data_IF_158157574860
#
_entry.id   IF_158157574860
#
_cell.length_a   1.000
_cell.length_b   1.000
_cell.length_c   1.000
_cell.angle_alpha   90.00
_cell.angle_beta   90.00
_cell.angle_gamma   90.00
#
_symmetry.space_group_name_H-M   'P 1'
#
loop_
_entity.id
_entity.type
_entity.pdbx_description
1 polymer ?
#
# COMPACT_ATOMS: atom_id res chain seq x y z
N UNK A 1 -10.29 -11.98 -7.64
CA UNK A 1 -8.74 -11.90 -7.94
C UNK A 1 -8.10 -10.76 -6.88
N UNK A 2 -8.56 -9.76 -6.86
CA UNK A 2 -7.88 -8.26 -5.94
C UNK A 2 -8.38 -8.96 -4.50
N UNK A 3 -9.39 -9.69 -4.29
CA UNK A 3 -10.05 -9.90 -3.18
C UNK A 3 -8.78 -10.85 -2.17
N UNK A 4 -8.68 -12.03 -3.30
CA UNK A 4 -7.45 -12.97 -2.82
C UNK A 4 -6.26 -12.68 -2.57
N UNK A 5 -6.15 -12.19 -2.70
CA UNK A 5 -4.58 -10.99 -2.92
C UNK A 5 -4.43 -9.92 -1.89
N UNK A 6 -5.50 -9.55 -1.77
CA UNK A 6 -6.33 -8.81 -0.07
C UNK A 6 -6.24 -9.22 1.02
N UNK A 7 -7.07 -10.79 0.73
CA UNK A 7 -6.88 -11.29 2.06
C UNK A 7 -5.72 -12.39 1.91
N UNK A 8 -4.61 -12.52 1.32
CA UNK A 8 -3.14 -13.37 1.65
C UNK A 8 -2.66 -12.14 1.98
N UNK A 9 -2.49 -10.89 2.24
CA UNK A 9 -1.81 -10.03 2.75
C UNK A 9 -2.09 -9.33 4.01
N UNK A 10 -4.08 -9.69 4.34
CA UNK A 10 -4.21 -9.17 5.05
C UNK A 10 -3.86 -10.67 6.42
N UNK A 11 -3.80 -11.91 5.75
CA UNK A 11 -3.01 -13.12 6.88
C UNK A 11 -1.69 -13.04 7.01
N UNK A 12 -1.31 -12.09 5.95
CA UNK A 12 0.34 -12.46 6.46
C UNK A 12 1.26 -13.63 5.18
N UNK A 13 0.64 -13.91 4.54
CA UNK A 13 1.46 -14.95 3.65
C UNK A 13 1.60 -14.44 2.19
N UNK A 14 2.78 -13.36 2.46
CA UNK A 14 3.34 -12.42 1.00
C UNK A 14 3.94 -13.62 -0.08
N UNK A 15 5.00 -14.51 0.26
CA UNK A 15 5.31 -15.03 -0.66
C UNK A 15 4.62 -16.08 -1.32
N UNK A 16 3.69 -16.59 -0.85
CA UNK A 16 2.11 -17.50 -1.26
C UNK A 16 1.95 -15.86 -2.26
N UNK A 17 1.27 -14.75 -1.83
CA UNK A 17 0.87 -13.64 -2.85
C UNK A 17 1.94 -13.79 -3.87
N UNK A 18 3.21 -13.52 -3.28
CA UNK A 18 3.77 -12.89 -4.96
C UNK A 18 4.27 -14.08 -5.69
N UNK A 19 3.78 -15.01 -5.45
CA UNK A 19 3.47 -16.58 -6.35
C UNK A 19 2.51 -17.08 -7.30
N UNK A 20 1.03 -15.74 -6.59
CA UNK A 20 -0.28 -16.12 -6.99
C UNK A 20 0.03 -14.36 -8.38
N UNK A 21 1.18 -13.81 -8.20
CA UNK A 21 1.46 -12.90 -8.99
C UNK A 21 2.70 -13.02 -10.22
N UNK A 22 3.13 -13.40 -9.92
CA UNK A 22 4.24 -13.59 -10.96
C UNK A 22 3.70 -14.66 -12.24
N UNK A 23 2.62 -15.88 -11.81
CA UNK A 23 1.90 -16.29 -12.91
C UNK A 23 1.28 -14.71 -14.09
N UNK A 24 1.04 -13.52 -13.43
CA UNK A 24 0.19 -12.27 -13.66
C UNK A 24 1.19 -11.82 -14.34
N UNK A 25 1.25 -11.40 -16.02
CA UNK A 25 1.49 -9.78 -16.32
C UNK A 25 0.74 -9.19 -16.03
N UNK A 26 1.31 -7.70 -15.36
CA UNK A 26 0.83 -6.84 -15.39
C UNK A 26 1.03 -5.98 -16.31
N UNK A 27 0.80 -6.18 -18.08
CA UNK A 27 1.19 -4.94 -18.93
C UNK A 27 0.23 -3.77 -18.29
N UNK A 28 1.04 -3.02 -19.10
CA UNK A 28 0.76 -1.73 -19.23
C UNK A 28 -0.67 -1.42 -20.26
N UNK A 29 -1.48 -2.30 -20.89
CA UNK A 29 -2.52 -2.94 -22.09
C UNK A 29 -3.69 -3.63 -21.35
N UNK A 30 -3.44 -3.98 -20.34
CA UNK A 30 -4.11 -5.54 -19.12
C UNK A 30 -5.61 -4.33 -19.05
N UNK A 31 -6.59 -5.45 -18.82
CA UNK A 31 -8.10 -5.05 -18.48
C UNK A 31 -8.32 -4.08 -16.94
N UNK A 32 -6.70 -4.19 -16.22
CA UNK A 32 -6.94 -3.02 -15.01
C UNK A 32 -6.64 -1.72 -15.61
N UNK A 33 -5.91 -1.52 -16.30
CA UNK A 33 -5.63 -0.24 -16.78
C UNK A 33 -7.52 0.67 -16.93
N UNK A 34 -8.62 -0.29 -17.30
CA UNK A 34 -9.19 0.42 -17.18
C UNK A 34 -10.62 0.58 -15.79
N UNK A 35 -9.71 0.37 -14.72
CA UNK A 35 -10.49 0.49 -13.55
C UNK A 35 -9.50 1.43 -12.82
N UNK A 36 -9.05 2.62 -12.51
CA UNK A 36 -8.53 3.50 -11.91
C UNK A 36 -8.15 3.23 -10.20
N UNK A 37 -8.72 2.50 -9.61
CA UNK A 37 -9.60 1.72 -7.91
C UNK A 37 -8.16 0.64 -8.44
N UNK A 38 -8.41 -0.32 -9.04
CA UNK A 38 -7.72 -1.72 -9.16
C UNK A 38 -6.53 -1.24 -9.30
N UNK A 39 -6.44 -0.83 -10.34
CA UNK A 39 -4.55 -0.66 -10.44
C UNK A 39 -3.87 -0.33 -9.54
N UNK A 40 -4.55 1.16 -8.62
CA UNK A 40 -3.56 1.86 -7.41
C UNK A 40 -3.78 0.39 -6.29
N UNK A 41 -4.76 -0.39 -5.72
CA UNK A 41 -4.94 -1.07 -4.66
C UNK A 41 -3.68 -2.15 -5.60
N UNK A 42 -4.13 -3.14 -6.47
CA UNK A 42 -2.97 -4.13 -6.82
C UNK A 42 -1.58 -3.92 -6.76
N UNK A 43 -0.77 -2.41 -7.54
CA UNK A 43 0.40 -2.43 -7.14
C UNK A 43 0.50 -1.81 -5.68
N UNK A 44 0.09 -1.49 -4.92
CA UNK A 44 -0.34 -0.99 -3.51
C UNK A 44 0.38 -2.47 -2.31
N UNK A 45 -0.96 -3.33 -2.84
CA UNK A 45 -0.15 -5.04 -2.44
C UNK A 45 0.79 -5.22 -2.69
N UNK A 46 0.65 -5.21 -3.63
CA UNK A 46 2.66 -5.94 -4.89
C UNK A 46 3.55 -5.22 -3.97
N UNK A 47 3.53 -4.17 -4.06
CA UNK A 47 4.88 -3.48 -3.39
C UNK A 47 5.12 -3.69 -2.04
N UNK A 48 3.96 -3.65 -0.96
CA UNK A 48 3.76 -3.44 0.41
C UNK A 48 4.51 -5.18 0.73
N UNK A 49 4.07 -6.04 0.10
CA UNK A 49 3.83 -7.90 0.07
C UNK A 49 6.12 -7.78 -0.22
N UNK A 50 6.31 -6.99 -1.27
CA UNK A 50 8.00 -7.09 -1.13
C UNK A 50 8.80 -6.05 -0.54
N UNK A 51 7.83 -5.06 0.28
CA UNK A 51 8.86 -4.87 1.09
C UNK A 51 8.79 -5.32 2.56
N UNK A 52 7.55 -6.42 2.75
CA UNK A 52 7.46 -7.75 3.44
C UNK A 52 8.57 -8.64 3.63
N UNK A 53 8.82 -8.63 1.96
CA UNK A 53 9.48 -9.93 1.80
C UNK A 53 11.51 -9.17 2.08
N UNK A 54 11.54 -8.27 2.48
CA UNK A 54 12.73 -7.35 2.59
C UNK A 54 13.25 -7.22 1.16
N UNK A 55 12.50 -7.27 0.21
CA UNK A 55 13.15 -6.95 -1.37
C UNK A 55 12.87 -5.38 -1.55
N UNK A 56 13.27 -4.53 -0.81
CA UNK A 56 13.09 -3.50 -0.97
C UNK A 56 13.17 -2.57 -2.46
N UNK A 57 14.28 -2.86 -2.96
CA UNK A 57 14.50 -2.65 -4.46
C UNK A 57 13.51 -2.90 -5.48
N UNK A 58 12.66 -3.41 -5.48
CA UNK A 58 11.54 -4.06 -6.28
C UNK A 58 10.42 -2.99 -5.24
N UNK A 59 10.20 -3.35 -4.15
CA UNK A 59 9.37 -2.84 -3.51
C UNK A 59 9.26 -0.89 -4.29
N UNK A 60 10.49 -0.32 -3.78
CA UNK A 60 10.45 1.01 -4.42
C UNK A 60 10.04 1.46 -5.66
N UNK A 61 10.75 0.12 -6.80
CA UNK A 61 9.89 0.54 -7.80
C UNK A 61 8.81 1.01 -8.10
N UNK A 62 7.82 -0.35 -7.49
CA UNK A 62 6.70 -0.67 -7.65
C UNK A 62 5.48 0.23 -6.90
N UNK A 63 6.28 1.03 -5.75
CA UNK A 63 5.78 2.51 -5.42
C UNK A 63 5.82 3.46 -5.87
N UNK A 64 6.88 3.54 -6.65
CA UNK A 64 7.10 5.01 -7.53
C UNK A 64 5.94 4.96 -8.55
N UNK A 65 6.13 3.41 -9.25
CA UNK A 65 4.98 3.14 -10.51
C UNK A 65 3.53 3.68 -9.91
N UNK A 66 3.51 3.46 -8.66
CA UNK A 66 2.17 3.56 -8.10
C UNK A 66 1.80 5.06 -8.33
N UNK A 67 2.49 6.02 -7.22
CA UNK A 67 2.37 7.46 -7.19
C UNK A 67 2.31 8.23 -8.15
N UNK A 68 3.27 7.72 -9.25
CA UNK A 68 3.19 8.42 -10.63
C UNK A 68 1.81 8.45 -11.42
N UNK A 69 1.00 6.77 -11.15
CA UNK A 69 -0.15 6.69 -11.82
C UNK A 69 -0.97 7.20 -10.98
N UNK A 70 -1.12 7.40 -9.76
CA UNK A 70 -1.95 8.37 -9.10
C UNK A 70 -1.81 9.71 -9.50
N UNK A 71 -0.48 10.03 -9.12
CA UNK A 71 -0.73 11.38 -9.65
C UNK A 71 -1.08 12.19 -11.12
N UNK A 72 -0.91 11.11 -11.91
CA UNK A 72 -1.39 10.96 -13.80
C UNK A 72 -2.99 11.22 -13.26
N UNK A 73 -3.69 10.64 -13.03
CA UNK A 73 -5.02 10.23 -13.14
C UNK A 73 -5.57 11.75 -11.92
N UNK A 74 -4.79 12.12 -10.87
CA UNK A 74 -5.52 12.83 -10.05
C UNK A 74 -5.48 14.67 -11.58
N UNK A 75 -4.32 14.66 -11.74
CA UNK A 75 -4.28 15.68 -12.93
C UNK A 75 -5.67 15.81 -13.93
N UNK A 76 -5.45 14.22 -14.35
CA UNK A 76 -6.70 13.91 -15.24
C UNK A 76 -7.83 14.52 -15.01
N UNK A 77 -8.63 13.96 -13.80
CA UNK A 77 -9.84 14.39 -12.99
C UNK A 77 -10.09 16.28 -12.92
N UNK A 78 -8.89 16.43 -12.32
CA UNK A 78 -8.59 18.59 -12.56
C UNK A 78 -9.09 19.05 -13.34
N UNK A 79 -8.33 18.89 -14.24
CA UNK A 79 -8.27 19.32 -15.47
C UNK A 79 -9.53 19.08 -16.58
N UNK A 80 -10.48 18.15 -15.77
CA UNK A 80 -11.72 17.73 -16.43
C UNK A 80 -12.73 19.04 -16.01
N UNK A 81 -12.14 19.22 -14.40
CA UNK A 81 -13.18 20.04 -14.17
C UNK A 81 -14.60 19.87 -13.98
N UNK A 82 -14.68 18.83 -13.22
CA UNK A 82 -16.37 17.55 -13.48
C UNK A 82 -16.79 18.05 -11.97
N UNK A 83 -17.43 19.00 -11.64
CA UNK A 83 -18.10 20.00 -10.74
C UNK A 83 -19.21 18.53 -10.53
N UNK A 84 -19.02 17.58 -9.83
CA UNK A 84 -20.06 16.47 -9.37
C UNK A 84 -19.97 15.92 -7.93
N UNK A 85 -20.43 16.12 -6.79
CA UNK A 85 -19.98 16.14 -5.34
C UNK A 85 -19.58 14.10 -4.95
N UNK A 86 -20.17 13.14 -6.52
CA UNK A 86 -19.90 11.53 -6.04
C UNK A 86 -18.38 11.36 -6.68
N UNK A 87 -18.00 12.61 -7.43
CA UNK A 87 -16.14 11.62 -7.74
C UNK A 87 -15.44 12.29 -7.02
N UNK A 88 -15.46 13.37 -6.04
CA UNK A 88 -14.87 14.28 -4.93
C UNK A 88 -14.46 12.75 -3.73
N UNK A 89 -15.58 11.81 -3.47
CA UNK A 89 -14.92 10.77 -2.29
C UNK A 89 -14.35 9.71 -3.55
N UNK A 90 -13.48 9.62 -4.33
CA UNK A 90 -12.82 8.84 -5.59
C UNK A 90 -11.44 9.43 -5.73
N UNK A 91 -11.55 10.65 -5.33
CA UNK A 91 -10.61 11.72 -5.66
C UNK A 91 -9.86 11.75 -4.12
N UNK A 92 -10.92 11.59 -3.11
CA UNK A 92 -10.05 11.88 -1.99
C UNK A 92 -9.55 10.76 -1.73
N UNK A 93 -10.47 9.48 -1.73
CA UNK A 93 -9.52 8.04 -1.82
C UNK A 93 -8.23 7.91 -2.64
N UNK A 94 -8.03 8.18 -3.32
CA UNK A 94 -7.08 8.50 -4.02
C UNK A 94 -5.91 9.03 -3.64
N UNK A 95 -6.04 10.31 -2.88
CA UNK A 95 -5.10 11.09 -2.33
C UNK A 95 -5.11 10.01 -0.83
N UNK A 96 -6.02 9.44 -0.37
CA UNK A 96 -5.18 8.70 1.23
C UNK A 96 -4.79 7.59 0.57
N UNK A 97 -4.78 6.80 -0.67
CA UNK A 97 -3.71 5.93 -1.06
C UNK A 97 -2.32 6.48 -1.48
N UNK A 98 -2.23 7.66 -2.08
CA UNK A 98 -0.73 8.00 -2.21
C UNK A 98 0.04 8.59 -1.06
N UNK A 99 -0.61 9.21 -0.25
CA UNK A 99 -0.04 9.42 1.25
C UNK A 99 0.41 8.07 1.91
N UNK A 100 -0.60 6.77 1.99
CA UNK A 100 -0.01 5.73 2.85
C UNK A 100 1.34 5.02 1.79
N UNK A 101 0.96 5.32 -0.20
CA UNK A 101 2.18 4.99 -0.06
C UNK A 101 3.82 5.93 -0.78
N UNK A 102 3.58 7.10 -0.29
CA UNK A 102 4.83 7.72 0.36
C UNK A 102 5.13 7.77 1.36
N UNK A 103 4.33 7.41 2.02
CA UNK A 103 5.06 7.21 3.93
C UNK A 103 5.72 5.60 3.73
N UNK A 104 5.43 5.08 3.12
CA UNK A 104 5.86 3.64 2.97
C UNK A 104 6.91 3.27 2.15
N UNK A 105 6.87 4.49 1.20
CA UNK A 105 8.60 4.67 -0.13
C UNK A 105 9.72 5.75 1.30
N UNK A 106 8.94 6.37 2.01
CA UNK A 106 9.75 7.13 2.83
C UNK A 106 10.50 6.00 3.49
N UNK A 107 9.98 5.40 4.32
CA UNK A 107 10.24 4.04 4.97
C UNK A 107 11.46 3.14 4.24
N UNK A 108 10.79 2.24 3.33
CA UNK A 108 12.09 1.79 2.33
C UNK A 108 13.53 2.73 1.63
N UNK A 109 13.26 3.85 1.51
CA UNK A 109 14.03 4.58 1.04
C UNK A 109 15.61 4.99 2.22
N UNK A 110 14.78 5.67 3.75
CA UNK A 110 15.44 5.42 4.68
C UNK A 110 16.36 4.59 4.83
N UNK A 111 15.79 3.41 4.53
CA UNK A 111 16.77 2.09 4.66
C UNK A 111 17.26 1.51 3.79
N UNK A 112 17.03 1.74 2.74
CA UNK A 112 18.16 1.84 1.06
C UNK A 112 17.99 2.93 0.44
N UNK A 113 18.87 3.89 0.56
CA UNK A 113 19.22 4.93 -0.26
C UNK A 113 19.22 4.66 -1.46
N UNK A 114 18.13 4.73 -2.64
CA UNK A 114 18.43 4.66 -4.35
C UNK A 114 17.66 5.89 -4.44
N UNK A 115 18.06 5.98 -5.95
CA UNK A 115 18.32 7.40 -6.92
C UNK A 115 16.20 7.00 -7.61
N UNK A 116 15.23 7.80 -6.91
CA UNK A 116 14.02 7.81 -7.19
C UNK A 116 13.55 8.92 -8.35
N UNK A 117 12.53 8.94 -9.18
CA UNK A 117 12.15 10.39 -10.33
C UNK A 117 12.15 11.47 -9.33
N UNK A 118 12.46 12.37 -9.44
CA UNK A 118 12.59 13.80 -9.32
C UNK A 118 10.91 14.22 -8.54
N UNK A 119 10.15 13.96 -9.57
CA UNK A 119 8.70 14.13 -9.54
C UNK A 119 8.38 13.78 -7.98
N UNK A 120 8.11 12.12 -7.63
CA UNK A 120 8.09 11.92 -6.59
C UNK A 120 8.71 12.35 -5.77
N UNK A 121 9.89 12.75 -5.17
CA UNK A 121 11.40 13.50 -4.42
C UNK A 121 10.79 14.36 -4.14
N UNK A 122 10.44 15.27 -4.79
CA UNK A 122 9.38 16.72 -4.63
C UNK A 122 8.95 16.42 -3.72
N UNK A 123 7.46 15.73 -4.14
CA UNK A 123 6.34 15.46 -3.51
C UNK A 123 6.29 14.52 -1.55
N UNK A 124 7.44 13.94 -1.87
CA UNK A 124 7.83 13.27 -0.62
C UNK A 124 8.64 14.45 0.21
N UNK A 125 9.27 14.83 -0.37
CA UNK A 125 10.11 16.42 0.53
C UNK A 125 8.79 17.20 1.24
N UNK A 126 8.18 17.63 -0.09
CA UNK A 126 6.76 19.05 0.27
C UNK A 126 5.90 18.07 1.33
N UNK A 127 5.71 17.33 1.36
CA UNK A 127 4.92 16.71 2.85
C UNK A 127 5.56 15.69 4.15
N UNK A 128 6.63 15.55 3.49
CA UNK A 128 6.94 14.70 4.69
C UNK A 128 8.80 14.59 4.62
N UNK A 129 9.42 15.59 4.79
CA UNK A 129 10.89 15.99 4.82
C UNK A 129 10.86 16.05 6.23
N UNK A 130 9.72 16.60 7.25
CA UNK A 130 10.28 16.62 8.79
C UNK A 130 9.93 15.30 9.09
N UNK A 131 9.37 14.42 8.98
CA UNK A 131 9.12 12.96 9.28
C UNK A 131 10.59 11.97 8.63
N UNK A 132 10.69 12.28 7.26
CA UNK A 132 11.63 11.42 6.85
C UNK A 132 13.19 11.95 7.32
N UNK A 133 13.51 13.28 7.44
CA UNK A 133 14.76 13.50 8.50
C UNK A 133 14.68 13.54 9.77
N UNK A 134 14.03 12.78 10.53
CA UNK A 134 13.40 12.45 11.94
C UNK A 134 13.82 10.74 11.76
N UNK A 135 12.97 10.15 10.95
CA UNK A 135 13.73 8.33 10.51
C UNK A 135 15.27 8.52 9.94
N UNK A 136 15.72 9.34 9.27
CA UNK A 136 17.54 9.06 8.78
C UNK A 136 17.57 9.69 10.55
N UNK A 137 17.57 10.36 11.33
CA UNK A 137 18.22 10.40 12.80
C UNK A 137 17.88 9.03 13.17
N UNK A 138 17.39 8.11 12.55
CA UNK A 138 17.59 7.00 13.85
C UNK A 138 16.15 6.71 14.67
N UNK A 139 15.08 7.80 14.67
CA UNK A 139 13.82 7.59 15.68
C UNK A 139 12.75 6.52 15.41
N UNK A 140 13.07 5.35 15.96
CA UNK A 140 12.16 4.29 15.88
C UNK A 140 10.74 4.59 16.29
N UNK A 141 10.72 5.29 16.79
CA UNK A 141 9.19 5.66 16.98
C UNK A 141 8.37 6.59 16.23
N UNK A 142 8.91 6.90 14.75
CA UNK A 142 8.55 7.31 14.19
C UNK A 142 8.57 6.53 12.74
N UNK A 143 8.98 5.74 12.71
CA UNK A 143 9.29 4.19 11.81
C UNK A 143 7.45 3.52 12.49
N UNK A 144 7.68 3.19 13.69
CA UNK A 144 6.27 2.73 13.76
C UNK A 144 5.25 3.75 13.54
N UNK A 145 5.08 4.96 13.78
CA UNK A 145 3.40 5.47 13.56
C UNK A 145 3.67 5.73 11.91
N UNK A 146 4.47 6.09 11.33
CA UNK A 146 4.39 6.34 9.80
C UNK A 146 4.11 4.39 9.36
N UNK A 147 4.61 3.29 9.91
CA UNK A 147 4.48 1.92 9.27
C UNK A 147 2.46 1.78 9.77
N UNK A 148 2.13 2.55 11.09
CA UNK A 148 0.95 1.82 11.26
C UNK A 148 -0.01 2.77 9.89
N UNK A 149 0.57 3.99 10.13
CA UNK A 149 -0.65 4.93 9.13
C UNK A 149 -0.57 3.90 7.79
N UNK A 150 0.34 3.89 7.22
CA UNK A 150 0.79 3.05 5.68
C UNK A 150 0.23 1.76 5.62
N UNK A 151 0.67 0.83 6.67
CA UNK A 151 0.25 -0.75 5.90
C UNK A 151 -1.39 -0.66 6.11
N UNK A 152 -1.63 -1.82 5.25
CA UNK A 152 -3.21 -2.32 5.56
C UNK A 152 -3.47 -2.78 6.39
N UNK A 153 -4.66 -2.75 6.96
CA UNK A 153 -5.03 -3.05 8.66
C UNK A 153 -4.88 -4.62 8.44
N UNK A 154 -4.30 -5.02 9.44
CA UNK A 154 -3.92 -6.53 9.28
C UNK A 154 -5.04 -6.83 9.93
N UNK A 155 -5.36 -8.41 9.27
CA UNK A 155 -6.43 -9.16 10.35
C UNK A 155 -6.01 -10.71 11.05
N UNK A 156 -5.94 -10.24 12.00
CA UNK A 156 -5.38 -11.86 13.03
C UNK A 156 -6.26 -12.42 12.80
N UNK A 157 -6.19 -14.15 12.35
CA UNK A 157 -6.96 -14.64 12.26
C UNK A 157 -6.97 -15.59 13.65
N UNK A 158 -6.87 -14.89 14.91
CA UNK A 158 -7.00 -15.40 15.82
C UNK A 158 -8.29 -14.92 16.53
N UNK A 159 -9.13 -14.36 16.47
CA UNK A 159 -10.22 -13.99 16.96
C UNK A 159 -11.05 -15.12 16.30
N UNK A 160 -10.99 -16.14 16.99
CA UNK A 160 -12.29 -17.16 17.41
C UNK A 160 -12.32 -16.73 18.63
N UNK A 161 -12.93 -15.42 19.39
CA UNK A 161 -13.20 -15.70 20.57
C UNK A 161 -14.47 -16.89 20.53
N UNK A 162 -14.13 -17.78 20.94
CA UNK A 162 -15.60 -18.67 21.38
C UNK A 162 -15.83 -18.23 22.82
N UNK A 163 -17.02 -17.59 22.54
CA UNK A 163 -17.22 -17.45 24.19
C UNK A 163 -18.18 -18.77 24.42
N UNK A 164 -17.45 -18.83 25.62
CA UNK A 164 -17.38 -20.17 26.32
C UNK A 164 -18.81 -20.66 26.42
N UNK A 165 -19.20 -21.91 26.12
CA UNK A 165 -19.13 -22.98 26.84
C UNK A 165 -18.73 -24.27 26.18
N UNK A 166 -17.28 -24.65 26.41
CA UNK A 166 -16.70 -25.79 26.45
C UNK A 166 -16.65 -26.96 27.78
N UNK A 167 -18.66 -27.09 27.73
CA UNK A 167 -18.84 -28.31 27.96
C UNK A 167 -18.33 -29.59 27.68
N UNK A 168 -16.99 -30.05 28.49
CA UNK A 168 -16.33 -31.22 28.24
C UNK A 168 -17.08 -32.52 29.35
N UNK A 169 -18.02 -33.33 28.85
CA UNK A 169 -17.84 -34.77 29.58
C UNK A 169 -18.22 -34.39 31.28
N UNK A 170 -19.56 -34.46 31.65
CA UNK A 170 -20.54 -35.34 32.68
C UNK A 170 -20.98 -36.84 32.17
N UNK A 171 -20.51 -37.81 32.29
CA UNK A 171 -21.71 -39.08 32.73
C UNK A 171 -22.64 -39.24 32.87
N UNK A 172 -23.57 -39.57 32.23
CA UNK A 172 -24.61 -40.69 33.08
C UNK A 172 -25.18 -41.30 31.53
#
# INVERSE_FOLDING_TARGET
>A
MIGLLRLQVHLGDYNEALQCIENFSLEPKGLFTTVPNCYITVYYYIAFSHMMTKNYIEAIKLFEICSLYIQKITNVYILQNLSYSKKNKELELFNVFQDKVLILLAICLTITPQKIEESIKTLLHDKYDETYNRMISGDVTEYEKNFMIGAPKFISPNCVVYEGNSISRQSL
#
